data_IF_884334363908
#
_entry.id   IF_884334363908
#
_cell.length_a   1.000
_cell.length_b   1.000
_cell.length_c   1.000
_cell.angle_alpha   90.00
_cell.angle_beta   90.00
_cell.angle_gamma   90.00
#
_symmetry.space_group_name_H-M   'P 1'
#
loop_
_entity.id
_entity.type
_entity.pdbx_description
1 polymer ?
#
# COMPACT_ATOMS: atom_id res chain seq x y z
N UNK A 1 6.36 -1.59 -20.47
CA UNK A 1 6.51 -1.23 -18.53
C UNK A 1 5.59 -2.48 -18.16
N UNK A 2 5.78 -3.22 -17.35
CA UNK A 2 4.87 -3.93 -16.41
C UNK A 2 4.52 -2.83 -15.01
N UNK A 3 3.48 -3.60 -14.84
CA UNK A 3 2.72 -2.73 -13.89
C UNK A 3 3.57 -2.84 -12.33
N UNK A 4 4.15 -4.16 -12.24
CA UNK A 4 5.22 -4.01 -11.04
C UNK A 4 6.30 -3.33 -11.56
N UNK A 5 7.07 -3.04 -12.70
CA UNK A 5 8.27 -2.42 -12.75
C UNK A 5 7.32 -0.91 -12.89
N UNK A 6 6.75 -0.35 -13.19
CA UNK A 6 6.06 0.88 -12.79
C UNK A 6 6.10 1.60 -11.50
N UNK A 7 5.30 0.48 -10.95
CA UNK A 7 5.64 0.41 -9.13
C UNK A 7 6.64 0.70 -8.70
N UNK A 8 7.56 -0.20 -8.71
CA UNK A 8 8.72 0.21 -8.50
C UNK A 8 9.72 1.39 -9.04
N UNK A 9 9.21 1.37 -9.93
CA UNK A 9 10.38 2.89 -10.51
C UNK A 9 9.55 4.06 -9.57
N UNK A 10 8.59 4.10 -9.36
CA UNK A 10 7.88 5.64 -8.24
C UNK A 10 8.22 4.61 -7.25
N UNK A 11 8.27 4.12 -6.36
CA UNK A 11 9.21 3.62 -5.14
C UNK A 11 10.42 4.10 -5.30
N UNK A 12 11.16 3.93 -6.24
CA UNK A 12 12.69 3.84 -5.90
C UNK A 12 13.29 5.13 -6.56
N UNK A 13 12.47 5.96 -7.31
CA UNK A 13 12.61 7.09 -7.73
C UNK A 13 12.10 8.55 -7.69
N UNK A 14 10.58 7.90 -7.29
CA UNK A 14 9.57 8.84 -7.88
C UNK A 14 9.46 9.09 -8.83
N UNK A 15 8.16 10.07 -9.37
CA UNK A 15 7.34 10.61 -8.18
C UNK A 15 6.60 9.72 -7.20
N UNK A 16 5.65 10.23 -6.60
CA UNK A 16 4.39 10.04 -5.51
C UNK A 16 3.28 10.46 -6.64
N UNK A 17 2.41 9.44 -7.59
CA UNK A 17 1.20 10.20 -8.38
C UNK A 17 0.16 10.15 -7.03
N UNK A 18 0.18 11.91 -7.96
CA UNK A 18 -1.61 12.18 -6.90
C UNK A 18 -2.90 11.70 -7.23
N UNK A 19 -3.29 11.18 -8.42
CA UNK A 19 -4.01 10.28 -8.63
C UNK A 19 -4.49 8.87 -8.88
N UNK A 20 -4.05 8.29 -7.31
CA UNK A 20 -3.14 6.97 -7.09
C UNK A 20 -4.80 6.26 -5.51
N UNK A 21 -4.50 5.53 -5.42
CA UNK A 21 -5.44 4.73 -4.42
C UNK A 21 -4.72 5.13 -3.06
N UNK A 22 -5.26 5.75 -2.01
CA UNK A 22 -4.88 6.63 -0.76
C UNK A 22 -3.66 5.12 -0.04
N UNK A 23 -4.02 3.55 -0.29
CA UNK A 23 -3.21 2.88 0.34
C UNK A 23 -2.23 2.88 -0.39
N UNK A 24 -2.33 2.66 -1.75
CA UNK A 24 -0.55 2.72 -2.50
C UNK A 24 -0.25 4.00 -2.23
N UNK A 25 -0.68 4.95 -2.29
CA UNK A 25 0.15 6.18 -1.98
C UNK A 25 0.88 6.30 -0.31
N UNK A 26 0.04 5.62 0.62
CA UNK A 26 0.63 4.79 1.63
C UNK A 26 2.24 4.38 1.29
N UNK A 27 2.37 3.42 0.82
CA UNK A 27 3.35 2.58 0.35
C UNK A 27 4.30 2.66 -0.17
N UNK A 28 4.29 3.92 -1.21
CA UNK A 28 5.25 4.89 -1.72
C UNK A 28 5.80 5.76 -0.68
N UNK A 29 4.93 6.48 0.10
CA UNK A 29 5.45 7.52 1.51
C UNK A 29 6.33 6.87 2.21
N UNK A 30 6.08 5.20 3.17
CA UNK A 30 6.91 4.66 3.20
C UNK A 30 8.29 4.80 2.77
N UNK A 31 8.33 4.05 1.46
CA UNK A 31 9.44 3.96 0.90
C UNK A 31 10.21 5.39 0.40
N UNK A 32 9.54 6.95 0.52
CA UNK A 32 10.20 8.09 0.71
C UNK A 32 10.81 7.97 1.87
N UNK A 33 10.37 7.29 2.84
CA UNK A 33 10.61 7.72 4.23
C UNK A 33 9.79 8.60 5.21
N UNK A 34 8.42 9.24 4.38
CA UNK A 34 7.26 9.63 5.23
C UNK A 34 6.28 8.77 5.80
N UNK A 35 6.97 8.12 6.83
CA UNK A 35 6.37 7.15 7.92
C UNK A 35 5.15 7.36 8.42
N UNK A 36 4.73 8.75 9.03
CA UNK A 36 3.95 9.73 9.77
C UNK A 36 2.75 9.64 8.75
N UNK A 37 2.90 10.42 7.43
CA UNK A 37 1.79 9.93 6.57
C UNK A 37 1.16 8.72 5.61
N UNK A 38 2.52 7.77 5.86
CA UNK A 38 2.00 6.20 5.63
C UNK A 38 1.50 6.15 6.70
N UNK A 39 1.23 6.30 7.78
CA UNK A 39 0.71 5.76 9.15
C UNK A 39 -0.89 6.05 8.74
N UNK A 40 -0.55 7.63 9.04
CA UNK A 40 -2.24 7.94 8.99
C UNK A 40 -3.27 7.73 7.98
N UNK A 41 -2.90 7.40 6.31
CA UNK A 41 -3.40 6.66 5.54
C UNK A 41 -4.05 5.59 5.85
N UNK A 42 -2.98 4.57 6.34
CA UNK A 42 -3.29 3.66 6.49
C UNK A 42 -4.40 3.30 8.03
N UNK A 43 -4.37 4.04 8.92
CA UNK A 43 -4.71 4.00 9.51
C UNK A 43 -6.72 4.48 9.92
N UNK A 44 -6.96 5.39 8.61
CA UNK A 44 -7.80 6.38 8.03
C UNK A 44 -9.09 4.64 7.26
N UNK A 45 -8.47 3.50 6.69
CA UNK A 45 -9.00 2.48 5.88
C UNK A 45 -9.20 1.21 7.04
N UNK A 46 -10.71 0.95 7.52
CA UNK A 46 -10.75 0.29 8.87
C UNK A 46 -11.03 -1.28 7.89
N UNK A 47 -10.70 -1.30 6.71
CA UNK A 47 -10.94 -2.68 6.27
C UNK A 47 -9.05 -3.62 5.76
N UNK A 48 -9.61 -4.33 5.52
CA UNK A 48 -8.15 -5.83 5.72
C UNK A 48 -7.33 -5.49 5.11
N UNK A 49 -7.22 -4.76 3.97
CA UNK A 49 -5.86 -3.76 3.20
C UNK A 49 -5.48 -2.84 3.88
N UNK A 50 -5.82 -1.55 4.83
CA UNK A 50 -5.81 -0.93 5.72
C UNK A 50 -4.96 -1.56 6.58
N UNK A 51 -5.52 -2.82 7.14
CA UNK A 51 -4.64 -3.29 8.18
C UNK A 51 -3.64 -3.90 7.87
N UNK A 52 -3.45 -4.45 6.70
CA UNK A 52 -2.32 -5.10 6.06
C UNK A 52 -1.19 -4.00 6.18
N UNK A 53 -1.65 -2.52 5.17
CA UNK A 53 -0.34 -1.63 5.24
C UNK A 53 -0.26 -1.40 6.65
N UNK A 54 -0.79 -1.21 7.63
CA UNK A 54 -0.51 -0.76 8.94
C UNK A 54 0.53 -2.40 9.27
N UNK A 55 0.34 -3.38 9.24
CA UNK A 55 1.10 -4.54 9.76
C UNK A 55 2.45 -4.83 9.20
N UNK A 56 2.82 -4.08 7.94
CA UNK A 56 3.71 -3.75 7.12
C UNK A 56 4.60 -2.78 7.67
N UNK A 57 3.84 -1.39 7.77
CA UNK A 57 5.09 -0.45 8.48
C UNK A 57 5.12 -0.78 9.51
N UNK A 58 4.47 -1.28 10.77
CA UNK A 58 4.96 -1.56 11.95
C UNK A 58 6.60 -2.83 11.85
N UNK A 59 5.92 -3.86 10.46
CA UNK A 59 7.20 -4.69 10.17
C UNK A 59 8.33 -3.76 9.91
N UNK A 60 8.68 -2.99 9.52
CA UNK A 60 9.39 -2.01 8.62
C UNK A 60 10.43 -1.65 10.16
N UNK A 61 8.78 -1.00 10.74
CA UNK A 61 10.13 -0.76 11.98
C UNK A 61 10.20 -1.67 13.33
N UNK A 62 10.52 -2.36 12.92
CA UNK A 62 10.74 -3.75 13.88
C UNK A 62 9.90 -4.14 15.28
N UNK A 63 8.53 -3.30 15.16
CA UNK A 63 7.56 -4.08 16.11
C UNK A 63 6.81 -4.71 15.63
N UNK A 64 7.20 -6.07 15.70
CA UNK A 64 6.53 -7.07 15.39
C UNK A 64 5.26 -7.64 16.08
N UNK A 65 5.54 -6.85 17.66
CA UNK A 65 4.03 -7.25 18.08
C UNK A 65 2.69 -6.56 17.67
N UNK A 66 3.29 -4.94 17.21
CA UNK A 66 1.96 -4.58 16.90
C UNK A 66 1.74 -5.15 15.41
N UNK A 67 3.14 -5.18 14.50
CA UNK A 67 2.78 -5.87 13.01
C UNK A 67 1.69 -6.91 13.23
N UNK A 68 2.08 -8.15 14.39
CA UNK A 68 1.38 -9.08 14.40
C UNK A 68 -0.48 -8.84 14.63
N UNK A 69 -0.55 -7.92 15.98
CA UNK A 69 -2.29 -7.73 15.74
C UNK A 69 -2.58 -6.81 14.43
N UNK A 70 -1.98 -6.30 13.63
CA UNK A 70 -2.41 -5.88 12.30
C UNK A 70 -2.52 -6.94 11.53
N UNK A 71 -1.61 -7.75 10.95
CA UNK A 71 -1.37 -9.30 10.09
C UNK A 71 -3.31 -9.87 10.40
N UNK A 72 -3.02 -10.12 12.29
CA UNK A 72 -4.30 -10.55 12.39
C UNK A 72 -5.60 -9.88 11.83
N UNK A 73 -5.45 -8.50 12.34
CA UNK A 73 -6.76 -7.92 11.86
C UNK A 73 -6.58 -7.44 9.92
N UNK A 74 -5.91 -8.38 9.88
CA UNK A 74 -6.24 -7.98 8.00
C UNK A 74 -6.39 -9.57 7.59
N UNK A 75 -6.47 -10.27 9.09
CA UNK A 75 -6.84 -11.60 8.07
C UNK A 75 -5.69 -12.39 7.70
N UNK A 76 -4.46 -12.30 7.63
CA UNK A 76 -3.34 -12.35 7.18
C UNK A 76 -2.29 -13.10 8.74
N UNK A 77 -1.10 -14.04 8.30
CA UNK A 77 0.10 -14.47 8.86
C UNK A 77 1.00 -13.46 8.87
N UNK A 78 2.36 -13.51 9.97
CA UNK A 78 3.36 -13.13 9.42
C UNK A 78 3.90 -13.54 8.73
N UNK A 79 4.40 -12.67 7.84
CA UNK A 79 4.90 -13.37 6.47
C UNK A 79 6.71 -13.59 6.71
N UNK A 80 7.15 -14.96 5.93
CA UNK A 80 8.60 -15.18 5.86
C UNK A 80 9.13 -14.61 4.91
N UNK A 81 8.78 -13.92 3.95
CA UNK A 81 9.43 -13.09 2.69
C UNK A 81 10.09 -12.15 3.37
N UNK A 82 10.80 -11.72 2.27
CA UNK A 82 11.35 -10.22 2.92
C UNK A 82 10.48 -9.16 2.64
N UNK A 83 10.83 -8.13 3.25
CA UNK A 83 10.14 -6.92 3.47
C UNK A 83 9.57 -6.46 1.70
N UNK A 84 10.56 -6.16 1.16
CA UNK A 84 10.50 -5.90 -0.35
C UNK A 84 9.26 -6.76 -1.30
N UNK A 85 9.75 -7.58 -0.70
CA UNK A 85 8.66 -9.15 -1.74
C UNK A 85 7.07 -8.77 -1.18
N UNK A 86 7.09 -8.41 0.24
CA UNK A 86 5.98 -7.98 0.93
C UNK A 86 5.26 -6.78 0.26
N UNK A 87 6.33 -6.20 0.31
CA UNK A 87 5.78 -4.39 -0.21
C UNK A 87 4.95 -4.56 -1.83
N UNK A 88 5.44 -5.46 -2.74
CA UNK A 88 5.76 -5.64 -3.86
C UNK A 88 3.63 -6.40 -4.12
N UNK A 89 3.85 -7.53 -3.55
CA UNK A 89 2.70 -8.17 -2.82
C UNK A 89 1.12 -7.36 -2.44
N UNK A 90 1.90 -6.17 -1.70
CA UNK A 90 0.62 -5.16 -1.15
C UNK A 90 0.02 -4.47 -1.95
N UNK A 91 1.36 -3.56 -2.99
CA UNK A 91 1.00 -2.49 -3.97
C UNK A 91 0.25 -3.22 -5.45
N UNK A 92 0.54 -4.29 -5.53
CA UNK A 92 -0.06 -4.76 -6.44
C UNK A 92 -1.80 -5.34 -6.28
N UNK A 93 -1.83 -5.84 -5.11
CA UNK A 93 -3.33 -5.85 -4.46
C UNK A 93 -4.02 -4.99 -4.24
N UNK A 94 -3.62 -3.71 -3.87
CA UNK A 94 -4.15 -2.58 -4.16
C UNK A 94 -4.46 -1.91 -5.40
N UNK A 95 -3.46 -1.78 -6.15
CA UNK A 95 -3.42 -1.46 -7.38
C UNK A 95 -4.36 -1.93 -8.26
N UNK A 96 -4.56 -3.27 -8.41
CA UNK A 96 -5.41 -4.62 -8.87
C UNK A 96 -6.85 -4.01 -8.70
N UNK A 97 -7.20 -3.72 -7.14
CA UNK A 97 -8.45 -3.85 -6.63
C UNK A 97 -8.64 -2.02 -6.99
N UNK A 98 -8.20 -1.26 -6.81
CA UNK A 98 -8.24 -0.11 -7.26
C UNK A 98 -8.59 -0.21 -9.05
N UNK A 99 -8.04 -1.10 -9.68
CA UNK A 99 -8.40 -1.34 -11.06
C UNK A 99 -9.67 -1.56 -11.17
N UNK A 100 -10.06 -2.56 -10.53
CA UNK A 100 -11.75 -3.32 -10.65
C UNK A 100 -13.00 -2.35 -10.29
N UNK A 101 -12.10 -1.42 -8.84
CA UNK A 101 -13.42 -0.67 -8.44
C UNK A 101 -13.60 0.69 -9.50
N UNK A 102 -12.73 1.33 -10.51
CA UNK A 102 -12.74 2.14 -11.39
C UNK A 102 -12.16 1.84 -12.63
N UNK A 103 -12.84 0.71 -13.61
CA UNK A 103 -12.32 0.02 -14.77
C UNK A 103 -12.24 1.12 -15.96
N UNK A 104 -12.39 2.03 -15.70
CA UNK A 104 -12.01 3.08 -16.59
C UNK A 104 -12.73 5.18 -16.23
N UNK A 105 -11.43 5.54 -15.95
CA UNK A 105 -11.62 6.84 -15.50
C UNK A 105 -11.81 7.60 -17.00
N UNK A 106 -13.25 7.12 -17.66
CA UNK A 106 -14.01 8.13 -18.03
C UNK A 106 -14.08 9.26 -17.45
N UNK A 107 -13.47 10.53 -17.53
CA UNK A 107 -13.89 11.92 -16.82
C UNK A 107 -15.51 11.72 -16.98
N UNK A 108 -16.64 11.92 -15.96
CA UNK A 108 -17.94 12.50 -17.10
C UNK A 108 -18.14 13.72 -17.51
N UNK A 109 -18.34 13.61 -18.60
CA UNK A 109 -18.41 14.91 -19.24
C UNK A 109 -19.31 15.85 -18.94
N UNK A 110 -19.31 17.09 -18.72
CA UNK A 110 -19.89 17.98 -17.74
C UNK A 110 -20.95 18.07 -18.75
N UNK A 111 -22.51 17.90 -18.09
CA UNK A 111 -23.64 18.14 -18.43
C UNK A 111 -23.71 19.53 -19.25
#
# INVERSE_FOLDING_TARGET
MSTLEQLLEWRDKGPIPDDIHPLLRAMLLEAAGDWDAAHTIAQNDSGPTGAWVHAYLHRVEGDLGNAGYWYSRAGKALPSISLREEWEQIALSIHSKASFKYPNNEKPKPK
#
